data_IF_125443282090
#
_entry.id   IF_125443282090
#
_cell.length_a   1.000
_cell.length_b   1.000
_cell.length_c   1.000
_cell.angle_alpha   90.00
_cell.angle_beta   90.00
_cell.angle_gamma   90.00
#
_symmetry.space_group_name_H-M   'P 1'
#
loop_
_entity.id
_entity.type
_entity.pdbx_description
1 polymer ?
#
# COMPACT_ATOMS: atom_id res chain seq x y z
N UNK A 1 -34.18 -43.98 -59.15
CA UNK A 1 -33.68 -43.99 -60.52
C UNK A 1 -34.27 -42.10 -61.12
N UNK A 2 -33.22 -42.18 -62.22
CA UNK A 2 -32.99 -40.21 -62.59
C UNK A 2 -33.20 -39.45 -61.79
N UNK A 3 -32.74 -38.22 -62.48
CA UNK A 3 -31.57 -38.16 -63.06
C UNK A 3 -30.49 -36.46 -62.65
N UNK A 4 -28.84 -36.14 -63.28
CA UNK A 4 -28.49 -35.12 -62.62
C UNK A 4 -29.28 -34.35 -63.51
N UNK A 5 -29.53 -32.68 -62.85
CA UNK A 5 -28.43 -31.77 -64.40
C UNK A 5 -29.16 -30.43 -63.44
N UNK A 6 -27.83 -29.96 -63.73
CA UNK A 6 -27.82 -28.36 -64.24
C UNK A 6 -27.00 -27.65 -62.95
N UNK A 7 -25.60 -27.69 -63.22
CA UNK A 7 -24.46 -26.36 -62.76
C UNK A 7 -24.78 -24.85 -63.31
N UNK A 8 -24.57 -23.56 -62.57
CA UNK A 8 -23.85 -22.69 -63.55
C UNK A 8 -24.14 -21.38 -63.41
N UNK A 9 -23.37 -20.64 -62.23
CA UNK A 9 -22.95 -19.08 -62.44
C UNK A 9 -24.38 -18.26 -61.43
N UNK A 10 -23.73 -17.82 -60.34
CA UNK A 10 -23.54 -16.32 -60.74
C UNK A 10 -22.81 -15.90 -59.17
N UNK A 11 -21.13 -15.31 -59.32
CA UNK A 11 -20.91 -14.97 -58.19
C UNK A 11 -21.27 -13.73 -57.77
N UNK A 12 -21.38 -13.33 -56.53
CA UNK A 12 -22.05 -12.07 -55.69
C UNK A 12 -21.15 -12.07 -54.50
N UNK A 13 -20.07 -11.76 -54.63
CA UNK A 13 -19.19 -11.35 -53.25
C UNK A 13 -19.79 -10.17 -52.50
N UNK A 14 -20.27 -10.38 -51.63
CA UNK A 14 -21.01 -9.44 -50.58
C UNK A 14 -19.64 -9.15 -49.78
N UNK A 15 -18.70 -8.91 -49.49
CA UNK A 15 -17.97 -8.38 -48.75
C UNK A 15 -18.56 -7.55 -48.04
N UNK A 16 -19.11 -7.27 -46.94
CA UNK A 16 -20.42 -6.48 -46.14
C UNK A 16 -18.33 -6.33 -44.61
N UNK A 17 -17.82 -5.60 -44.78
CA UNK A 17 -17.09 -4.57 -44.05
C UNK A 17 -17.65 -3.69 -43.18
N UNK A 18 -17.70 -4.44 -41.80
CA UNK A 18 -18.05 -4.00 -41.02
C UNK A 18 -17.19 -3.34 -40.34
N UNK A 19 -16.67 -1.48 -40.62
CA UNK A 19 -16.04 -0.57 -40.24
C UNK A 19 -15.89 -0.64 -38.55
N UNK A 20 -16.28 -1.61 -37.71
CA UNK A 20 -16.03 -1.61 -36.06
C UNK A 20 -15.36 -0.52 -35.42
N UNK A 21 -15.46 0.55 -35.29
CA UNK A 21 -14.73 1.92 -34.42
C UNK A 21 -14.68 1.07 -33.00
N UNK A 22 -13.84 0.09 -33.22
CA UNK A 22 -13.74 -0.18 -31.59
C UNK A 22 -12.60 0.60 -30.95
N UNK A 23 -13.43 1.25 -29.96
CA UNK A 23 -12.64 1.63 -28.73
C UNK A 23 -11.88 0.96 -27.54
N UNK A 24 -10.85 0.87 -28.38
CA UNK A 24 -10.15 0.10 -26.95
C UNK A 24 -9.83 0.45 -25.99
N UNK A 25 -10.73 0.00 -25.01
CA UNK A 25 -10.79 1.01 -23.43
C UNK A 25 -9.05 0.12 -23.21
N UNK A 26 -7.80 1.13 -23.41
CA UNK A 26 -6.83 0.92 -22.68
C UNK A 26 -6.45 0.91 -21.40
N UNK A 27 -6.46 -0.13 -20.70
CA UNK A 27 -6.54 -0.18 -19.37
C UNK A 27 -5.37 0.60 -18.89
N UNK A 28 -6.27 1.70 -17.92
CA UNK A 28 -4.78 2.58 -17.18
C UNK A 28 -4.45 1.75 -16.27
N UNK A 29 -3.18 1.13 -16.34
CA UNK A 29 -2.29 0.69 -15.26
C UNK A 29 -2.05 1.81 -14.11
N UNK A 30 -2.54 2.08 -13.56
CA UNK A 30 -2.27 2.70 -12.14
C UNK A 30 -0.76 2.38 -12.04
N UNK A 31 -0.03 3.57 -11.76
CA UNK A 31 1.40 3.58 -11.39
C UNK A 31 1.25 3.08 -9.72
N UNK A 32 1.73 1.97 -9.38
CA UNK A 32 1.32 1.26 -8.42
C UNK A 32 2.20 2.01 -7.13
N UNK A 33 1.66 2.62 -6.20
CA UNK A 33 2.51 3.55 -4.95
C UNK A 33 3.14 2.41 -4.37
N UNK A 34 3.89 2.45 -3.20
CA UNK A 34 4.87 1.36 -2.55
C UNK A 34 4.07 0.94 -1.79
N UNK A 35 3.00 1.94 -0.60
CA UNK A 35 1.85 2.04 -0.20
C UNK A 35 0.59 0.91 -0.46
N UNK A 36 0.27 0.89 -1.29
CA UNK A 36 -0.87 0.16 -1.58
C UNK A 36 -1.21 -1.33 -0.98
N UNK A 37 -1.81 -1.33 -0.56
CA UNK A 37 -2.25 -2.23 0.49
C UNK A 37 -1.57 -2.43 1.64
N UNK A 38 -0.52 -1.92 1.84
CA UNK A 38 0.18 -1.57 3.34
C UNK A 38 -0.33 -0.30 4.39
N UNK A 39 -0.45 0.68 3.40
CA UNK A 39 -1.30 2.08 3.98
C UNK A 39 -2.94 1.85 4.51
N UNK A 40 -3.27 1.76 5.35
CA UNK A 40 -4.36 1.41 6.26
C UNK A 40 -5.28 2.64 6.51
N UNK A 41 -6.65 2.79 6.31
CA UNK A 41 -7.51 3.64 7.11
C UNK A 41 -7.41 3.74 7.91
N UNK A 42 -7.67 5.12 8.30
CA UNK A 42 -7.02 5.77 9.96
C UNK A 42 -8.37 5.43 10.51
N UNK A 43 -9.04 4.33 10.62
CA UNK A 43 -10.41 4.28 11.10
C UNK A 43 -10.13 5.02 13.31
N UNK A 44 -11.08 4.87 13.78
CA UNK A 44 -11.65 5.24 15.07
C UNK A 44 -11.07 3.87 16.23
N UNK A 45 -11.33 2.69 15.15
CA UNK A 45 -10.99 1.71 15.97
C UNK A 45 -9.52 1.57 15.58
N UNK A 46 -8.88 1.69 14.75
CA UNK A 46 -7.22 1.41 14.84
C UNK A 46 -6.50 2.39 15.42
N UNK A 47 -7.01 3.85 15.58
CA UNK A 47 -6.73 5.15 16.48
C UNK A 47 -6.14 4.24 17.82
N UNK A 48 -8.04 3.60 18.31
CA UNK A 48 -7.91 3.20 19.59
C UNK A 48 -7.19 2.21 20.37
N UNK A 49 -6.63 1.48 19.09
CA UNK A 49 -6.04 0.20 19.63
C UNK A 49 -4.29 0.47 19.54
N UNK A 50 -3.92 1.58 18.39
CA UNK A 50 -2.49 1.97 18.82
C UNK A 50 -1.83 3.06 19.92
N UNK A 51 -2.90 3.55 19.99
CA UNK A 51 -2.42 4.80 21.01
C UNK A 51 -1.92 4.23 22.63
N UNK A 52 -2.39 3.42 23.05
CA UNK A 52 -1.40 2.98 23.91
C UNK A 52 -0.44 2.03 23.67
N UNK A 53 -0.13 1.75 22.55
CA UNK A 53 1.06 1.08 21.72
C UNK A 53 2.29 2.25 21.86
N UNK A 54 1.71 3.01 21.37
CA UNK A 54 2.55 4.79 21.65
C UNK A 54 2.93 4.80 22.93
N UNK A 55 1.72 5.25 23.64
CA UNK A 55 2.00 5.91 25.02
C UNK A 55 2.94 4.81 25.85
N UNK A 56 2.69 3.72 25.75
CA UNK A 56 3.93 2.71 26.28
C UNK A 56 5.18 2.27 25.82
N UNK A 57 5.45 2.83 24.66
CA UNK A 57 6.61 2.98 24.05
C UNK A 57 7.43 3.95 24.40
N UNK A 58 6.59 5.55 24.75
CA UNK A 58 6.91 6.22 25.33
C UNK A 58 7.17 6.20 26.69
N UNK A 59 6.93 5.47 27.37
CA UNK A 59 7.43 4.99 28.88
C UNK A 59 6.12 5.60 29.53
N UNK A 60 4.70 5.90 28.75
CA UNK A 60 3.78 6.36 29.31
C UNK A 60 3.93 7.73 29.83
N UNK A 61 5.38 8.48 29.28
CA UNK A 61 5.11 9.65 29.25
C UNK A 61 4.35 11.16 28.87
N UNK A 62 2.97 10.57 27.85
CA UNK A 62 1.92 10.48 27.55
C UNK A 62 0.75 9.86 27.64
N UNK A 63 -0.52 10.41 27.68
CA UNK A 63 -1.64 9.93 27.69
C UNK A 63 -1.74 9.02 25.60
N UNK A 64 -2.74 8.08 25.55
CA UNK A 64 -2.79 7.54 24.50
C UNK A 64 -4.13 8.60 24.09
N UNK A 65 -4.79 9.61 24.46
CA UNK A 65 -5.71 10.14 23.68
C UNK A 65 -4.84 12.08 23.07
N UNK A 66 -3.61 12.07 23.96
CA UNK A 66 -2.33 12.93 23.16
C UNK A 66 -2.37 12.49 22.00
N UNK A 67 -1.60 10.97 21.60
CA UNK A 67 -1.52 10.68 20.21
C UNK A 67 -2.82 11.31 18.71
N UNK A 68 -1.64 11.69 18.14
CA UNK A 68 -1.92 12.05 16.78
C UNK A 68 -1.41 10.98 15.60
N UNK A 69 -2.37 11.05 14.76
CA UNK A 69 -1.82 9.80 13.70
C UNK A 69 -2.09 10.30 12.13
N UNK A 70 -0.97 9.99 11.83
CA UNK A 70 -0.67 10.64 10.20
C UNK A 70 -0.77 9.74 9.25
N UNK A 71 -0.34 8.54 9.60
CA UNK A 71 -0.52 7.04 8.86
C UNK A 71 -0.36 6.13 9.94
N UNK A 72 -0.94 4.92 9.05
CA UNK A 72 -0.68 3.29 9.88
C UNK A 72 -0.86 2.26 8.94
N UNK A 73 0.47 1.86 8.28
CA UNK A 73 1.23 0.77 8.16
C UNK A 73 0.81 -1.05 8.51
N UNK A 74 0.40 -1.73 7.68
CA UNK A 74 0.01 -2.79 8.43
C UNK A 74 0.39 -4.48 7.31
N UNK A 75 1.99 -5.01 7.51
CA UNK A 75 2.01 -6.02 6.45
C UNK A 75 2.32 -7.16 7.19
N UNK A 76 1.48 -8.04 7.06
CA UNK A 76 1.28 -9.34 7.77
C UNK A 76 1.80 -8.82 9.33
N UNK A 77 2.18 -9.61 10.10
CA UNK A 77 2.47 -9.51 11.71
C UNK A 77 3.39 -8.18 12.28
N UNK A 78 3.37 -7.08 10.73
CA UNK A 78 4.12 -5.93 11.11
C UNK A 78 3.64 -5.15 11.01
N UNK A 79 3.62 -3.95 11.72
CA UNK A 79 3.31 -2.77 11.67
C UNK A 79 4.02 -1.71 11.89
N UNK A 80 3.53 -0.59 11.15
CA UNK A 80 3.92 1.01 11.74
C UNK A 80 2.92 1.95 12.11
N UNK A 81 3.22 2.94 12.61
CA UNK A 81 2.43 4.64 12.84
C UNK A 81 3.11 5.52 13.14
N UNK A 82 2.80 6.45 11.84
CA UNK A 82 3.52 7.95 11.92
C UNK A 82 2.42 8.76 12.80
N UNK A 83 3.23 9.10 13.91
CA UNK A 83 2.36 9.79 15.03
C UNK A 83 3.16 11.13 15.03
N UNK A 84 2.18 12.03 15.76
CA UNK A 84 2.91 12.68 16.79
C UNK A 84 2.27 13.55 17.80
N UNK A 85 3.64 13.55 18.82
CA UNK A 85 3.13 13.96 19.92
C UNK A 85 3.65 15.08 20.89
N UNK A 86 3.08 15.35 21.93
CA UNK A 86 3.91 16.82 22.61
C UNK A 86 4.80 16.71 23.31
N UNK A 87 5.63 15.80 23.38
CA UNK A 87 6.78 15.75 23.85
C UNK A 87 8.50 15.56 22.95
N UNK A 88 8.11 14.87 21.78
CA UNK A 88 8.83 14.83 20.48
C UNK A 88 8.19 15.18 19.58
N UNK A 89 9.24 15.12 18.40
CA UNK A 89 9.46 15.17 17.35
C UNK A 89 8.35 14.08 16.49
N UNK A 90 8.23 14.36 15.32
CA UNK A 90 7.14 13.59 14.56
C UNK A 90 8.40 12.27 13.90
N UNK A 91 7.32 10.84 14.47
CA UNK A 91 8.11 9.81 14.05
C UNK A 91 7.08 8.45 14.15
N UNK A 92 7.77 7.66 13.26
CA UNK A 92 7.40 6.71 12.39
C UNK A 92 7.94 5.18 13.76
N UNK A 93 6.90 4.79 14.10
CA UNK A 93 6.77 4.11 15.11
C UNK A 93 6.66 2.46 14.73
N UNK A 94 7.50 1.26 15.11
CA UNK A 94 7.71 0.14 14.25
C UNK A 94 6.99 -1.01 15.69
N UNK A 95 5.96 -1.92 15.44
CA UNK A 95 5.51 -3.12 16.13
C UNK A 95 5.61 -4.19 15.19
N UNK A 96 6.09 -5.50 16.07
CA UNK A 96 6.12 -6.37 15.26
C UNK A 96 4.95 -7.43 16.34
N UNK A 97 3.80 -8.06 16.20
CA UNK A 97 2.91 -9.10 16.24
C UNK A 97 3.74 -10.52 17.03
N UNK A 98 4.31 -10.61 18.16
CA UNK A 98 4.59 -11.32 18.62
C UNK A 98 3.63 -12.34 19.75
N UNK A 99 3.34 -13.59 19.65
CA UNK A 99 2.47 -14.58 20.25
C UNK A 99 0.59 -13.51 20.62
N UNK A 100 0.38 -12.98 19.14
CA UNK A 100 -0.60 -12.27 19.39
C UNK A 100 -0.83 -10.49 20.09
N UNK A 101 0.34 -10.19 20.52
CA UNK A 101 0.80 -9.09 20.96
C UNK A 101 1.60 -8.37 20.12
N UNK A 102 0.98 -6.75 19.75
CA UNK A 102 1.99 -5.52 19.04
C UNK A 102 2.86 -5.52 20.22
N UNK A 103 4.36 -5.38 19.97
CA UNK A 103 5.29 -5.22 20.80
C UNK A 103 6.24 -4.13 19.50
N UNK A 104 6.76 -3.02 20.61
CA UNK A 104 7.55 -2.29 20.09
C UNK A 104 8.61 -2.48 19.80
N UNK A 105 9.63 -2.01 18.48
CA UNK A 105 11.01 -2.32 18.29
C UNK A 105 11.41 -1.46 17.62
N UNK A 106 11.36 -0.65 17.30
CA UNK A 106 12.13 0.79 17.11
C UNK A 106 11.56 2.34 16.39
N UNK A 107 11.90 3.17 16.83
CA UNK A 107 11.32 4.25 16.07
C UNK A 107 12.36 4.97 15.14
N UNK A 108 11.59 5.75 14.11
CA UNK A 108 12.29 6.24 12.89
C UNK A 108 11.63 7.81 13.27
N UNK A 109 12.68 8.56 13.43
CA UNK A 109 12.15 10.36 13.77
C UNK A 109 12.51 11.32 12.98
N UNK A 110 11.64 11.84 12.31
CA UNK A 110 11.68 13.29 11.44
C UNK A 110 11.36 13.09 10.21
N UNK A 111 11.76 13.77 9.16
CA UNK A 111 12.11 13.64 7.66
C UNK A 111 12.98 13.32 7.43
N UNK A 112 13.06 12.37 6.23
CA UNK A 112 14.28 12.17 5.53
C UNK A 112 14.44 12.73 3.91
N UNK A 113 15.82 12.81 2.78
CA UNK A 113 15.70 13.81 1.87
C UNK A 113 15.14 12.22 1.20
N UNK A 114 14.60 12.53 -0.02
CA UNK A 114 14.23 11.56 -0.84
C UNK A 114 14.92 10.43 -1.71
N UNK A 115 16.35 10.73 -1.71
CA UNK A 115 17.64 10.25 -2.16
C UNK A 115 17.96 9.27 -1.22
N UNK A 116 17.57 8.96 -0.03
CA UNK A 116 17.91 8.55 1.39
C UNK A 116 16.73 7.08 1.12
N UNK A 117 16.07 6.72 -0.09
CA UNK A 117 14.62 6.17 0.47
C UNK A 117 15.27 4.61 0.20
N UNK A 118 15.96 4.44 -0.94
CA UNK A 118 16.93 2.88 -0.39
C UNK A 118 17.69 2.42 0.65
N UNK A 119 18.23 3.52 1.49
CA UNK A 119 18.55 3.68 2.32
C UNK A 119 17.82 2.94 3.66
N UNK A 120 16.50 4.10 3.85
CA UNK A 120 15.51 3.70 4.24
C UNK A 120 14.64 2.21 4.75
N UNK A 121 14.33 2.09 3.41
CA UNK A 121 14.23 0.57 3.28
C UNK A 121 14.83 -0.40 3.69
N UNK A 122 16.24 -0.68 3.23
CA UNK A 122 17.16 -1.30 3.89
C UNK A 122 17.31 -1.45 5.24
N UNK A 123 17.46 -0.17 5.61
CA UNK A 123 17.26 -0.13 7.58
C UNK A 123 15.96 -0.56 7.82
N UNK A 124 15.10 -0.75 7.57
CA UNK A 124 13.47 -1.05 7.80
C UNK A 124 13.16 -2.71 7.81
N UNK A 125 13.98 -2.93 6.44
CA UNK A 125 14.27 -4.59 6.50
C UNK A 125 14.92 -5.26 7.45
N UNK A 126 16.56 -4.61 7.70
CA UNK A 126 17.06 -5.15 8.64
C UNK A 126 16.44 -5.37 10.25
N UNK A 127 15.86 -3.92 10.41
CA UNK A 127 14.81 -4.36 11.96
C UNK A 127 14.15 -6.07 11.65
N UNK A 128 13.48 -6.27 10.53
CA UNK A 128 13.12 -7.65 10.21
C UNK A 128 11.14 -6.63 9.30
N UNK A 129 11.36 -5.80 9.36
CA UNK A 129 10.11 -5.36 8.70
C UNK A 129 9.99 -5.73 7.47
N UNK A 130 8.84 -6.29 6.91
CA UNK A 130 8.42 -6.96 5.70
C UNK A 130 8.71 -5.83 4.27
N UNK A 131 9.19 -6.25 3.11
CA UNK A 131 9.78 -5.32 2.46
C UNK A 131 7.99 -4.27 1.97
N UNK A 132 7.18 -4.73 1.66
CA UNK A 132 6.11 -3.65 1.39
C UNK A 132 6.27 -2.74 2.52
N UNK A 133 5.85 -2.91 4.00
CA UNK A 133 5.93 -2.04 5.30
C UNK A 133 7.07 -0.72 4.93
N UNK A 134 8.71 -1.49 4.61
CA UNK A 134 9.85 -1.01 4.50
C UNK A 134 10.34 0.09 3.30
N UNK A 135 9.38 -0.08 1.94
CA UNK A 135 9.38 0.68 1.25
C UNK A 135 7.97 1.72 1.18
N UNK A 136 6.84 1.87 1.74
CA UNK A 136 5.72 1.92 2.18
C UNK A 136 6.71 3.50 3.49
N UNK A 137 6.93 2.99 4.21
CA UNK A 137 7.58 3.78 5.25
C UNK A 137 8.46 4.68 4.66
N UNK A 138 9.76 4.14 3.84
CA UNK A 138 10.52 4.97 3.11
C UNK A 138 9.57 6.11 2.36
N UNK A 139 8.82 5.68 1.66
CA UNK A 139 7.99 6.90 0.84
C UNK A 139 7.08 7.92 1.91
N UNK A 140 6.71 7.69 2.92
CA UNK A 140 6.25 8.76 3.96
C UNK A 140 6.60 9.58 4.41
N UNK A 141 8.16 9.08 4.67
CA UNK A 141 9.02 9.82 5.74
C UNK A 141 10.03 10.21 4.64
N UNK A 142 9.88 10.45 3.22
CA UNK A 142 10.59 11.31 2.33
C UNK A 142 9.66 12.42 1.52
N UNK A 143 8.34 12.06 1.13
CA UNK A 143 7.55 12.69 0.57
C UNK A 143 6.19 13.86 0.91
#
# INVERSE_FOLDING_TARGET
>A
MSELNGQIRRRAKIVMSLAGLGIALTPAFAAKNDCDGVKVEMTKARKQEYAPLVASAMDNKIKPAQVKFSAIMENGDWSAAYVSTPVSDDGVMFFQTVNGKKRFREVWGGWADPSEKPELVAWAKKLGAPSGLAKCFAEIVTE
#
